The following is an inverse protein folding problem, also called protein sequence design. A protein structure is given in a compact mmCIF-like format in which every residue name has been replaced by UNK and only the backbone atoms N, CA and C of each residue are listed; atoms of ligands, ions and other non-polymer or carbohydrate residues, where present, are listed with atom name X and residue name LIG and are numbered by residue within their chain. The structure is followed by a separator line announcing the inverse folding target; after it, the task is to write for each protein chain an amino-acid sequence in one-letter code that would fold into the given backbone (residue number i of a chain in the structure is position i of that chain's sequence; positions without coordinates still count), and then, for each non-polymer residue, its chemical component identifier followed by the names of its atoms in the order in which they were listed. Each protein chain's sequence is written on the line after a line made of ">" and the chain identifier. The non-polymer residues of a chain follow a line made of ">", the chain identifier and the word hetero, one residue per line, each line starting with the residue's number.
data_IF_407482488585
#
_entry.id   IF_407482488585
#
_cell.length_a   1.000
_cell.length_b   1.000
_cell.length_c   1.000
_cell.angle_alpha   90.00
_cell.angle_beta   90.00
_cell.angle_gamma   90.00
#
_symmetry.space_group_name_H-M   'P 1'
#
loop_
_entity.id
_entity.type
_entity.pdbx_description
1 polymer ?
#
# COMPACT_ATOMS: atom_id res chain seq x y z
N UNK A 1 31.16 11.71 8.46
CA UNK A 1 31.10 12.99 9.54
C UNK A 1 29.30 13.44 9.37
N UNK A 2 29.27 13.91 10.38
CA UNK A 2 27.32 14.57 10.70
C UNK A 2 27.56 15.93 11.19
N UNK A 3 27.65 17.16 10.30
CA UNK A 3 28.23 18.33 10.69
C UNK A 3 26.98 19.07 10.17
N UNK A 4 26.34 20.71 10.93
CA UNK A 4 25.52 21.32 10.30
C UNK A 4 25.77 21.25 9.37
N UNK A 5 26.92 21.81 8.90
CA UNK A 5 26.82 22.58 7.65
C UNK A 5 26.76 21.42 6.26
N UNK A 6 27.23 20.17 6.44
CA UNK A 6 26.64 18.99 5.59
C UNK A 6 25.12 19.04 5.54
N UNK A 7 24.47 19.18 6.78
CA UNK A 7 22.89 19.01 6.99
C UNK A 7 22.15 20.21 6.25
N UNK A 8 23.07 21.42 6.17
CA UNK A 8 22.44 22.74 5.56
C UNK A 8 22.05 22.13 3.97
N UNK A 9 23.61 21.82 3.28
CA UNK A 9 23.80 21.60 1.98
C UNK A 9 22.97 20.52 1.54
N UNK A 10 22.90 19.63 2.44
CA UNK A 10 21.82 18.32 2.22
C UNK A 10 20.28 18.61 1.83
N UNK A 11 19.74 19.64 2.76
CA UNK A 11 18.50 20.19 2.91
C UNK A 11 18.39 21.02 1.79
N UNK A 12 19.25 22.22 1.43
CA UNK A 12 18.88 22.92 0.05
C UNK A 12 18.90 22.02 -1.31
N UNK A 13 19.62 20.92 -1.18
CA UNK A 13 20.01 20.19 -2.30
C UNK A 13 18.51 19.77 -2.35
N UNK A 14 18.07 18.71 -1.47
CA UNK A 14 16.57 18.35 -0.99
C UNK A 14 15.65 19.77 -2.02
N UNK A 15 15.62 20.61 -1.27
CA UNK A 15 14.84 21.64 -2.09
C UNK A 15 14.87 22.06 -3.11
N UNK A 16 16.18 22.03 -4.14
CA UNK A 16 16.31 22.76 -5.28
C UNK A 16 15.84 21.05 -6.15
N UNK A 17 16.00 20.08 -5.37
CA UNK A 17 15.63 18.76 -6.39
C UNK A 17 13.73 18.52 -6.54
N UNK A 18 13.21 19.06 -5.75
CA UNK A 18 11.92 18.32 -5.70
C UNK A 18 10.92 19.37 -7.19
N UNK A 19 10.78 18.67 -7.92
CA UNK A 19 9.82 19.08 -8.84
C UNK A 19 8.48 18.85 -8.32
N UNK A 20 7.41 20.27 -8.73
CA UNK A 20 6.17 20.51 -8.38
C UNK A 20 5.89 20.40 -10.07
N UNK A 21 5.25 19.40 -10.32
CA UNK A 21 4.76 18.52 -11.49
C UNK A 21 3.14 19.23 -11.36
N UNK A 22 2.06 19.70 -10.43
CA UNK A 22 1.21 20.34 -10.84
C UNK A 22 0.90 21.10 -9.44
N UNK A 23 0.42 22.51 -9.03
CA UNK A 23 -0.19 23.03 -8.22
C UNK A 23 -1.27 23.65 -8.62
N UNK A 24 -2.78 23.23 -8.52
CA UNK A 24 -4.20 23.84 -8.53
C UNK A 24 -4.47 24.92 -7.57
N UNK A 25 -2.76 25.99 -7.13
CA UNK A 25 -3.05 27.18 -5.75
C UNK A 25 -3.55 26.01 -4.57
N UNK A 26 -3.10 24.64 -4.24
CA UNK A 26 -3.15 23.91 -3.25
C UNK A 26 -2.29 23.68 -2.60
N UNK A 27 -0.76 24.01 -3.45
CA UNK A 27 0.08 24.59 -2.47
C UNK A 27 0.95 25.66 -2.68
N UNK A 28 1.73 26.05 -1.87
CA UNK A 28 2.02 25.75 -0.58
C UNK A 28 0.59 25.71 0.46
N UNK A 29 0.64 24.81 1.05
CA UNK A 29 -0.27 24.43 1.93
C UNK A 29 0.00 25.68 3.19
N UNK A 30 -1.04 26.59 3.95
CA UNK A 30 -1.46 26.99 4.70
C UNK A 30 -1.16 26.93 6.04
N UNK A 31 0.08 26.90 6.82
CA UNK A 31 -0.49 26.43 8.08
C UNK A 31 -0.97 27.19 9.40
N UNK A 32 -1.64 28.15 9.03
CA UNK A 32 -2.39 28.38 9.85
C UNK A 32 -3.71 27.77 9.14
N UNK A 33 -3.75 27.55 8.63
CA UNK A 33 -5.40 26.80 7.76
C UNK A 33 -5.37 25.25 8.46
N UNK A 34 -4.59 25.10 7.95
CA UNK A 34 -4.69 23.25 8.02
C UNK A 34 -4.76 22.18 9.50
N UNK A 35 -6.40 22.40 9.96
CA UNK A 35 -6.71 22.04 11.47
C UNK A 35 -6.42 20.51 11.70
N UNK A 36 -6.18 20.19 10.41
CA UNK A 36 -5.70 18.49 10.93
C UNK A 36 -5.43 18.34 9.44
N UNK A 37 -4.35 17.18 9.19
CA UNK A 37 -3.36 16.97 8.32
C UNK A 37 -3.67 15.15 8.28
N UNK A 38 -4.05 14.33 7.41
CA UNK A 38 -4.19 13.04 7.11
C UNK A 38 -3.19 12.98 6.73
N UNK A 39 -1.65 12.23 6.75
CA UNK A 39 -1.00 11.49 6.08
C UNK A 39 -1.44 10.01 5.83
N UNK A 40 -1.24 9.38 4.56
CA UNK A 40 -1.61 8.11 4.16
C UNK A 40 -0.42 7.43 2.95
N UNK A 41 -0.63 5.99 3.74
CA UNK A 41 0.72 5.44 2.45
C UNK A 41 1.56 5.05 3.34
N UNK A 42 2.52 3.61 3.00
CA UNK A 42 3.65 2.70 3.34
C UNK A 42 4.49 3.75 3.71
N UNK A 43 4.79 4.70 2.99
CA UNK A 43 6.30 5.62 2.69
C UNK A 43 6.08 6.66 3.15
N UNK A 44 4.83 6.93 4.35
CA UNK A 44 5.23 7.87 5.09
C UNK A 44 6.15 7.97 6.09
N UNK A 45 6.41 6.93 6.19
CA UNK A 45 7.92 6.67 7.78
C UNK A 45 8.87 6.48 7.19
N UNK A 46 9.27 6.30 5.95
CA UNK A 46 10.35 6.24 5.11
C UNK A 46 11.38 7.21 4.40
N UNK A 47 12.78 7.31 4.96
CA UNK A 47 13.26 7.94 4.26
C UNK A 47 14.25 6.69 3.03
N UNK A 48 14.09 6.44 1.86
CA UNK A 48 14.80 6.36 0.66
C UNK A 48 15.96 6.56 0.16
N UNK A 49 17.17 6.16 0.91
CA UNK A 49 18.18 6.36 0.10
C UNK A 49 18.25 6.25 -1.32
N UNK A 50 19.09 6.50 -1.83
CA UNK A 50 19.77 6.06 -3.15
C UNK A 50 20.55 4.65 -2.94
N UNK A 51 21.20 4.59 -4.22
CA UNK A 51 21.20 3.18 -3.93
C UNK A 51 23.00 2.96 -3.53
N UNK A 52 23.57 4.43 -4.05
CA UNK A 52 24.95 4.19 -3.03
C UNK A 52 24.87 5.49 -2.12
N UNK A 53 24.41 6.08 -1.63
CA UNK A 53 23.79 7.17 -0.44
C UNK A 53 24.62 6.49 1.10
N UNK A 54 24.97 5.54 1.03
CA UNK A 54 24.77 4.46 2.08
C UNK A 54 23.76 4.84 3.51
N UNK A 55 23.82 4.56 4.23
CA UNK A 55 22.72 4.29 5.45
C UNK A 55 23.17 5.87 6.13
N UNK A 56 21.86 6.39 6.30
CA UNK A 56 21.97 8.16 6.87
C UNK A 56 21.74 7.89 8.18
N UNK A 57 22.86 8.51 8.73
CA UNK A 57 23.09 8.76 10.28
C UNK A 57 21.53 9.10 10.63
N UNK A 58 21.01 10.37 9.70
CA UNK A 58 19.57 10.76 10.69
C UNK A 58 18.68 10.99 9.47
N UNK A 59 17.29 10.35 9.74
CA UNK A 59 16.69 10.15 9.41
C UNK A 59 15.25 11.34 9.23
N UNK A 60 14.52 11.63 8.57
CA UNK A 60 13.28 12.58 8.63
C UNK A 60 11.97 12.22 7.35
N UNK A 61 11.31 11.11 8.01
CA UNK A 61 10.53 10.75 7.38
C UNK A 61 9.28 12.06 7.14
N UNK A 62 8.77 11.32 5.88
CA UNK A 62 7.86 12.63 5.68
C UNK A 62 6.45 13.13 6.94
N UNK A 63 6.33 12.34 7.14
CA UNK A 63 4.93 12.42 8.62
C UNK A 63 5.98 12.60 9.85
N UNK A 64 7.00 12.17 9.94
CA UNK A 64 7.97 12.92 11.34
C UNK A 64 8.10 14.42 11.29
N UNK A 65 8.44 14.94 10.10
CA UNK A 65 8.69 16.11 9.42
C UNK A 65 7.43 17.15 9.66
N UNK A 66 6.63 16.65 8.92
CA UNK A 66 4.85 17.12 8.89
C UNK A 66 4.67 17.35 10.34
N UNK A 67 4.59 16.90 11.26
CA UNK A 67 4.22 16.48 12.89
C UNK A 67 5.36 17.61 13.49
N UNK A 68 6.37 17.55 12.97
CA UNK A 68 7.21 18.49 13.49
C UNK A 68 6.85 20.09 13.36
N UNK A 69 6.54 20.09 11.76
CA UNK A 69 6.04 21.48 11.31
C UNK A 69 4.89 22.38 11.67
N UNK A 70 3.81 21.10 11.66
CA UNK A 70 2.57 21.59 11.98
C UNK A 70 2.30 20.86 13.30
N UNK A 71 2.70 20.61 14.51
CA UNK A 71 2.22 20.08 15.65
C UNK A 71 1.48 18.63 15.54
N UNK A 72 1.81 17.48 16.03
CA UNK A 72 2.32 16.36 16.15
C UNK A 72 0.34 16.46 16.30
N UNK A 73 -0.27 16.51 17.13
CA UNK A 73 -1.94 16.85 17.83
C UNK A 73 -2.76 17.36 16.29
N UNK A 74 -2.41 17.60 15.02
CA UNK A 74 -2.62 17.62 13.89
C UNK A 74 -2.47 16.73 13.05
N UNK A 75 -1.23 15.88 12.82
CA UNK A 75 -0.98 15.25 11.97
C UNK A 75 -1.96 13.70 12.18
N UNK A 76 -2.61 13.39 11.85
CA UNK A 76 -2.99 11.47 11.64
C UNK A 76 -2.51 10.82 10.67
N UNK A 77 -2.52 9.26 11.02
CA UNK A 77 -1.58 8.45 10.08
C UNK A 77 -2.34 7.32 10.03
N UNK A 78 -2.41 6.76 8.79
CA UNK A 78 -2.65 5.53 8.22
C UNK A 78 -2.07 4.76 7.36
N UNK A 79 -1.29 4.13 7.23
CA UNK A 79 -0.65 3.22 6.80
C UNK A 79 -0.89 2.61 5.37
N UNK A 80 -2.87 2.64 5.53
CA UNK A 80 -3.15 1.90 4.59
C UNK A 80 -3.23 0.50 3.56
N UNK A 81 -2.88 -0.22 4.82
CA UNK A 81 -2.23 -1.29 4.20
C UNK A 81 -3.49 -3.00 4.81
N UNK A 82 -3.40 -4.22 4.32
CA UNK A 82 -4.10 -4.86 4.83
C UNK A 82 -3.37 -5.69 6.01
N UNK A 83 -3.85 -5.77 6.77
CA UNK A 83 -3.72 -7.51 7.99
C UNK A 83 -4.44 -8.31 7.46
N UNK A 84 -3.04 -8.92 7.07
CA UNK A 84 -3.41 -10.48 6.58
C UNK A 84 -2.81 -12.01 7.54
N UNK A 85 -3.24 -13.03 7.69
CA UNK A 85 -2.85 -14.16 8.09
C UNK A 85 -3.07 -15.03 6.69
N UNK A 86 -1.86 -16.18 6.88
CA UNK A 86 -1.46 -17.41 6.08
C UNK A 86 -1.90 -18.46 6.88
N UNK A 87 -3.21 -19.72 5.64
CA UNK A 87 -3.10 -20.70 6.55
C UNK A 87 -2.68 -21.93 5.23
N UNK A 88 -1.69 -22.61 6.08
CA UNK A 88 -1.29 -23.86 5.34
C UNK A 88 -1.98 -24.68 5.51
N UNK A 89 -2.18 -25.99 4.71
CA UNK A 89 -2.74 -27.24 4.64
C UNK A 89 -2.42 -28.00 6.20
N UNK A 90 -1.38 -27.62 6.96
CA UNK A 90 -1.01 -28.30 8.34
C UNK A 90 -1.48 -27.32 9.33
N UNK A 91 -2.00 -26.30 8.95
CA UNK A 91 -1.95 -25.20 10.09
C UNK A 91 -1.58 -23.48 9.62
N UNK A 92 -1.67 -22.85 10.46
CA UNK A 92 -1.01 -21.39 10.44
C UNK A 92 0.29 -20.56 10.33
N UNK A 93 0.56 -20.02 9.02
CA UNK A 93 1.87 -18.95 9.32
C UNK A 93 1.87 -18.65 10.61
N UNK A 94 3.39 -18.63 11.22
CA UNK A 94 3.87 -18.04 12.51
C UNK A 94 5.08 -17.42 12.18
N UNK A 95 5.47 -16.63 12.49
CA UNK A 95 6.60 -15.90 12.74
C UNK A 95 6.84 -15.85 14.28
N UNK A 96 7.99 -17.12 14.53
CA UNK A 96 8.46 -17.06 15.68
C UNK A 96 8.89 -15.76 16.49
N UNK A 97 8.74 -16.15 17.80
CA UNK A 97 9.46 -14.77 18.57
C UNK A 97 11.03 -14.87 18.68
N UNK A 98 11.03 -13.57 18.19
CA UNK A 98 13.14 -13.82 18.28
C UNK A 98 13.37 -13.76 19.89
N UNK A 99 14.26 -14.67 20.09
CA UNK A 99 14.68 -14.50 21.54
C UNK A 99 15.17 -13.01 22.05
N UNK A 100 15.23 -12.36 22.31
CA UNK A 100 15.91 -11.02 22.75
C UNK A 100 17.05 -10.96 23.22
N UNK A 101 18.07 -10.91 21.98
CA UNK A 101 19.15 -10.85 21.72
C UNK A 101 19.94 -9.21 21.10
N UNK A 102 20.84 -9.01 21.94
CA UNK A 102 21.15 -7.59 22.10
C UNK A 102 22.21 -7.25 20.80
N UNK A 103 21.79 -8.00 19.60
CA UNK A 103 22.63 -7.63 18.46
C UNK A 103 21.90 -6.87 17.55
N UNK A 104 22.09 -5.96 18.21
CA UNK A 104 21.70 -4.85 17.22
C UNK A 104 22.76 -4.59 15.72
N UNK A 105 22.37 -3.81 14.97
CA UNK A 105 23.40 -4.31 13.81
C UNK A 105 25.10 -3.62 14.05
N UNK A 106 26.27 -4.70 14.69
CA UNK A 106 26.99 -3.93 14.84
C UNK A 106 27.66 -2.83 13.62
N UNK A 107 28.02 -1.67 14.20
CA UNK A 107 28.28 -0.63 13.29
C UNK A 107 29.24 -0.89 12.63
N UNK A 108 29.03 -1.61 11.36
CA UNK A 108 30.39 -1.74 10.55
C UNK A 108 29.95 -2.41 9.30
N UNK A 109 28.41 -2.42 9.15
CA UNK A 109 28.06 -3.33 7.75
C UNK A 109 27.87 -2.36 6.68
N UNK A 110 28.59 -2.19 5.55
CA UNK A 110 28.13 -1.37 4.37
C UNK A 110 26.70 -1.67 3.66
N UNK A 111 25.80 -1.67 4.11
CA UNK A 111 23.89 -1.56 3.79
C UNK A 111 23.91 -2.73 4.31
N UNK A 112 23.14 -3.47 5.32
CA UNK A 112 22.22 -4.82 5.87
C UNK A 112 21.28 -5.50 4.63
N UNK A 113 20.77 -4.45 3.55
CA UNK A 113 20.07 -4.70 2.90
C UNK A 113 20.95 -5.73 1.95
N UNK A 114 22.57 -6.38 2.00
CA UNK A 114 23.26 -6.94 1.22
C UNK A 114 23.63 -8.46 2.17
N UNK A 115 23.21 -8.32 3.25
CA UNK A 115 23.60 -9.90 3.42
C UNK A 115 22.38 -10.35 3.73
N UNK A 116 22.42 -11.84 2.47
CA UNK A 116 21.74 -12.75 1.98
C UNK A 116 20.97 -13.14 2.93
N UNK A 117 19.77 -12.89 4.02
CA UNK A 117 19.78 -12.88 4.85
C UNK A 117 19.97 -13.01 5.98
N UNK A 118 19.64 -12.16 7.49
CA UNK A 118 19.87 -13.07 8.46
C UNK A 118 19.85 -14.78 8.60
N UNK A 119 20.37 -15.33 9.00
CA UNK A 119 20.10 -16.43 9.35
C UNK A 119 20.05 -17.14 10.83
N UNK A 120 20.59 -15.78 11.60
CA UNK A 120 20.30 -15.74 12.92
C UNK A 120 19.11 -15.83 13.58
N UNK A 121 18.22 -15.63 12.96
CA UNK A 121 16.68 -15.73 13.57
C UNK A 121 16.00 -16.14 13.09
N UNK A 122 14.83 -17.38 13.46
CA UNK A 122 14.12 -18.41 13.72
C UNK A 122 13.63 -18.37 12.08
N UNK A 123 13.28 -19.45 11.26
CA UNK A 123 12.27 -19.52 10.04
C UNK A 123 10.97 -19.39 10.67
N UNK A 124 10.11 -19.19 10.03
CA UNK A 124 8.91 -19.01 10.04
C UNK A 124 8.47 -20.34 9.83
N UNK A 125 7.11 -20.68 10.86
CA UNK A 125 6.73 -21.92 10.71
C UNK A 125 5.25 -22.10 10.53
N UNK A 126 4.60 -22.91 10.80
CA UNK A 126 3.42 -23.80 10.77
C UNK A 126 3.40 -24.33 12.10
N UNK A 127 1.82 -23.74 12.46
CA UNK A 127 1.50 -24.70 13.59
C UNK A 127 0.04 -24.08 14.02
N UNK A 128 -0.50 -24.12 15.39
CA UNK A 128 -1.56 -23.64 15.47
C UNK A 128 -2.22 -22.17 15.44
N UNK A 129 -1.85 -21.31 16.09
CA UNK A 129 -1.76 -20.02 16.41
C UNK A 129 -1.32 -18.49 15.09
N UNK A 130 -2.30 -18.36 14.51
CA UNK A 130 -1.51 -17.05 13.52
C UNK A 130 -0.46 -15.98 13.56
N UNK A 131 0.52 -15.57 12.93
CA UNK A 131 0.71 -14.25 13.29
C UNK A 131 0.11 -13.53 11.82
N UNK A 132 -0.49 -12.25 12.67
CA UNK A 132 -0.89 -11.55 11.25
C UNK A 132 0.27 -10.68 11.09
N UNK A 133 -0.26 -10.54 9.34
CA UNK A 133 1.11 -9.83 8.82
C UNK A 133 0.57 -8.24 8.26
N UNK A 134 1.05 -7.24 7.93
CA UNK A 134 0.85 -6.17 6.92
C UNK A 134 1.27 -6.89 5.81
N UNK A 135 0.36 -6.57 4.42
CA UNK A 135 0.52 -6.77 3.42
C UNK A 135 0.32 -5.52 2.22
N UNK A 136 1.53 -5.86 1.77
CA UNK A 136 1.71 -4.38 0.78
C UNK A 136 1.76 -4.84 -0.66
N UNK A 137 1.03 -4.31 -1.12
CA UNK A 137 0.43 -4.77 -3.08
C UNK A 137 1.11 -3.48 -3.56
N UNK A 138 2.14 -3.89 -4.55
CA UNK A 138 2.98 -2.52 -5.01
C UNK A 138 2.52 -2.31 -6.44
N UNK A 139 0.96 -3.09 -6.69
CA UNK A 139 0.92 -3.35 -8.46
C UNK A 139 1.18 -4.62 -9.08
N UNK A 140 0.89 -4.83 -10.26
CA UNK A 140 2.01 -5.78 -11.01
C UNK A 140 1.41 -6.92 -9.95
N UNK A 141 0.71 -7.18 -9.15
CA UNK A 141 1.20 -8.41 -8.29
C UNK A 141 2.03 -8.90 -7.45
N UNK A 142 2.66 -7.33 -7.50
CA UNK A 142 4.12 -7.26 -6.57
C UNK A 142 3.59 -7.04 -5.18
N UNK A 143 4.37 -8.19 -3.97
CA UNK A 143 4.01 -8.50 -2.60
C UNK A 143 5.09 -7.93 -1.79
N UNK A 144 4.91 -7.20 -0.80
CA UNK A 144 5.78 -7.68 0.64
C UNK A 144 5.15 -7.73 1.66
N UNK A 145 5.50 -8.96 2.03
CA UNK A 145 4.47 -9.38 3.79
C UNK A 145 5.50 -8.83 5.13
N UNK A 146 5.09 -7.91 5.78
CA UNK A 146 5.48 -7.57 7.45
C UNK A 146 5.05 -7.90 8.45
N UNK A 147 6.09 -8.49 9.30
CA UNK A 147 5.63 -8.89 10.79
C UNK A 147 5.34 -8.02 11.45
N UNK A 148 5.06 -8.38 12.76
CA UNK A 148 4.40 -7.14 14.02
C UNK A 148 5.90 -6.68 14.13
N UNK A 149 6.85 -7.70 14.30
CA UNK A 149 8.60 -6.40 14.70
C UNK A 149 8.55 -5.40 13.59
N UNK A 150 7.66 -5.18 12.59
CA UNK A 150 8.78 -4.47 11.74
C UNK A 150 9.41 -4.67 10.65
N UNK A 151 9.50 -6.20 10.76
CA UNK A 151 10.67 -6.93 9.85
C UNK A 151 9.59 -6.92 8.62
N UNK A 152 10.52 -7.08 7.42
CA UNK A 152 9.78 -7.68 6.07
C UNK A 152 10.01 -8.95 6.21
N UNK A 153 9.14 -10.18 5.35
CA UNK A 153 9.29 -11.91 4.99
C UNK A 153 10.34 -11.32 4.41
N UNK A 154 11.32 -12.21 4.26
CA UNK A 154 12.93 -12.31 3.58
C UNK A 154 13.35 -13.35 3.13
N UNK A 155 13.92 -14.05 2.83
CA UNK A 155 14.60 -15.40 2.34
C UNK A 155 16.02 -15.14 2.53
N UNK A 156 16.32 -15.79 3.21
CA UNK A 156 18.00 -16.10 3.07
C UNK A 156 19.09 -17.04 2.54
N UNK A 157 20.04 -17.60 2.62
CA UNK A 157 21.24 -18.57 1.38
C UNK A 157 20.81 -19.76 1.34
N UNK A 158 20.19 -20.18 2.96
CA UNK A 158 19.59 -21.84 3.52
C UNK A 158 18.08 -21.41 2.91
N UNK A 159 17.60 -20.68 2.08
CA UNK A 159 16.20 -20.37 1.49
C UNK A 159 15.34 -21.17 2.04
N UNK A 160 15.34 -20.72 3.68
CA UNK A 160 14.21 -20.75 4.76
C UNK A 160 13.72 -18.71 4.99
N UNK A 161 12.09 -18.64 5.00
CA UNK A 161 11.59 -17.42 4.95
C UNK A 161 11.93 -17.51 6.64
N UNK A 162 12.11 -15.83 6.58
CA UNK A 162 12.65 -15.00 8.12
C UNK A 162 11.94 -13.84 8.22
N UNK A 163 11.11 -12.96 9.14
CA UNK A 163 11.03 -11.74 9.82
C UNK A 163 12.05 -11.31 10.19
N UNK A 164 13.03 -10.80 8.85
CA UNK A 164 15.11 -10.11 9.43
C UNK A 164 14.87 -9.20 8.74
N UNK A 165 14.21 -8.72 7.12
CA UNK A 165 14.83 -6.98 6.28
C UNK A 165 13.84 -6.25 7.00
N UNK A 166 14.72 -5.63 7.59
CA UNK A 166 14.26 -4.01 7.85
C UNK A 166 13.35 -3.17 7.10
N UNK A 167 14.00 -3.63 5.41
CA UNK A 167 12.96 -2.83 4.39
C UNK A 167 13.45 -4.02 3.38
N UNK A 168 12.32 -3.68 2.29
CA UNK A 168 12.67 -4.18 0.83
C UNK A 168 14.09 -3.65 0.23
N UNK A 169 14.79 -4.60 -0.14
CA UNK A 169 16.37 -3.58 -1.19
C UNK A 169 17.34 -4.77 -1.34
N UNK A 170 18.34 -4.26 -1.87
CA UNK A 170 19.25 -5.08 -2.54
C UNK A 170 19.27 -5.38 -3.66
N UNK A 171 20.61 -5.85 -4.78
CA UNK A 171 20.75 -5.66 -5.96
C UNK A 171 19.36 -6.82 -6.36
N UNK A 172 19.08 -7.89 -5.69
CA UNK A 172 17.87 -9.01 -6.23
C UNK A 172 17.20 -9.01 -4.62
N UNK A 173 16.19 -8.12 -4.70
CA UNK A 173 15.27 -7.97 -3.44
C UNK A 173 14.80 -8.84 -2.89
N UNK A 174 15.06 -9.21 -1.89
CA UNK A 174 14.79 -10.94 -1.27
C UNK A 174 13.50 -10.89 -0.74
N UNK A 175 13.13 -10.20 -0.73
CA UNK A 175 11.29 -9.84 0.35
C UNK A 175 10.08 -9.48 -0.74
N UNK A 176 10.27 -9.96 -2.02
CA UNK A 176 9.44 -10.13 -3.25
C UNK A 176 8.61 -11.24 -3.53
N UNK A 177 7.37 -11.05 -3.28
CA UNK A 177 6.56 -12.11 -3.67
C UNK A 177 5.10 -12.07 -4.73
N UNK A 178 4.87 -13.37 -5.07
CA UNK A 178 3.40 -13.04 -5.54
C UNK A 178 2.35 -14.34 -4.99
N UNK A 179 1.37 -14.07 -5.43
CA UNK A 179 0.31 -14.64 -5.23
C UNK A 179 -0.46 -15.19 -6.65
N UNK A 180 -0.05 -16.41 -6.44
CA UNK A 180 -0.50 -17.20 -7.94
C UNK A 180 -1.98 -17.79 -7.41
N UNK A 181 -2.95 -18.05 -8.41
CA UNK A 181 -3.78 -18.53 -8.53
C UNK A 181 -3.78 -20.03 -7.88
N UNK A 182 -4.25 -21.23 -7.13
CA UNK A 182 -3.95 -22.33 -7.12
C UNK A 182 -5.26 -23.06 -6.30
N UNK A 183 -5.64 -23.95 -7.35
CA UNK A 183 -6.48 -24.93 -6.53
C UNK A 183 -8.08 -23.87 -5.63
N UNK A 184 -8.16 -23.98 -4.39
CA UNK A 184 -8.75 -23.35 -3.18
C UNK A 184 -7.60 -22.27 -2.34
N UNK A 185 -6.48 -21.73 -3.09
CA UNK A 185 -5.72 -21.26 -2.33
C UNK A 185 -4.65 -20.22 -3.30
N UNK A 186 -3.65 -20.19 -3.32
CA UNK A 186 -2.71 -19.54 -3.44
C UNK A 186 -1.53 -20.38 -3.67
N UNK A 187 -0.54 -20.61 -4.18
CA UNK A 187 1.06 -20.79 -4.09
C UNK A 187 1.59 -19.44 -3.92
N UNK A 188 2.71 -18.98 -2.89
CA UNK A 188 3.59 -17.91 -2.64
C UNK A 188 4.68 -18.30 -3.56
N UNK A 189 4.97 -17.19 -4.56
CA UNK A 189 6.01 -17.28 -5.29
C UNK A 189 6.95 -16.35 -4.77
N UNK A 190 8.38 -16.36 -4.49
CA UNK A 190 9.73 -15.60 -4.64
C UNK A 190 9.93 -15.56 -5.61
N UNK A 191 9.65 -13.75 -6.15
CA UNK A 191 10.54 -13.52 -7.47
C UNK A 191 11.73 -13.56 -7.80
N UNK A 192 12.50 -12.91 -6.68
CA UNK A 192 13.94 -12.87 -7.04
C UNK A 192 14.84 -14.30 -7.29
N UNK A 193 14.10 -15.62 -7.27
CA UNK A 193 14.62 -16.94 -7.51
C UNK A 193 13.63 -17.58 -8.54
N UNK A 194 12.35 -17.44 -8.47
CA UNK A 194 11.23 -18.17 -8.83
C UNK A 194 10.61 -19.06 -8.52
N UNK A 195 11.15 -19.27 -7.38
CA UNK A 195 11.07 -20.80 -6.34
C UNK A 195 9.62 -20.57 -5.94
N UNK A 196 8.75 -21.49 -5.45
CA UNK A 196 7.35 -21.14 -5.02
C UNK A 196 7.71 -21.85 -3.33
N UNK A 197 7.31 -21.35 -1.93
CA UNK A 197 6.88 -21.18 -0.95
C UNK A 197 6.66 -22.62 -0.18
N UNK A 198 7.39 -23.73 0.20
CA UNK A 198 7.14 -25.11 0.61
C UNK A 198 6.89 -25.01 2.12
N UNK A 199 5.84 -26.10 2.67
CA UNK A 199 6.01 -26.51 4.27
C UNK A 199 7.49 -27.69 4.56
N UNK A 200 8.50 -27.72 5.11
CA UNK A 200 9.44 -28.46 5.45
C UNK A 200 9.91 -28.42 7.16
N UNK A 201 10.42 -29.64 7.32
CA UNK A 201 10.37 -29.90 8.67
C UNK A 201 11.34 -28.74 9.12
N UNK A 202 12.05 -28.21 9.01
CA UNK A 202 12.90 -26.84 9.21
C UNK A 202 12.44 -25.84 9.18
N UNK A 203 10.92 -25.69 8.68
CA UNK A 203 9.99 -24.38 8.43
C UNK A 203 9.77 -23.68 6.84
N UNK A 204 9.04 -22.81 6.87
CA UNK A 204 9.02 -22.18 5.34
C UNK A 204 10.08 -22.03 4.44
N UNK A 205 10.11 -22.45 3.42
CA UNK A 205 11.47 -23.03 2.78
C UNK A 205 11.13 -22.17 0.84
N UNK A 206 11.98 -21.31 0.43
CA UNK A 206 11.41 -21.27 -0.99
C UNK A 206 12.46 -22.30 -2.12
N UNK A 207 11.60 -23.14 -2.80
CA UNK A 207 11.84 -24.54 -3.34
C UNK A 207 13.19 -23.88 -4.24
N UNK A 208 13.94 -24.76 -4.92
CA UNK A 208 14.88 -24.39 -6.08
C UNK A 208 14.07 -24.31 -7.47
N UNK A 209 14.42 -23.02 -8.18
CA UNK A 209 13.78 -23.23 -9.15
C UNK A 209 13.64 -24.50 -10.59
N UNK A 210 13.07 -25.08 -11.01
CA UNK A 210 12.64 -26.13 -11.92
C UNK A 210 13.11 -27.25 -11.37
N UNK A 211 13.58 -27.58 -9.90
CA UNK A 211 13.83 -28.82 -9.25
C UNK A 211 12.34 -29.30 -8.98
N UNK A 212 11.15 -29.35 -10.03
CA UNK A 212 9.82 -30.25 -9.84
C UNK A 212 9.03 -30.18 -8.07
N UNK A 213 10.00 -29.67 -7.41
CA UNK A 213 9.44 -29.19 -6.14
C UNK A 213 7.94 -28.68 -5.58
N UNK A 214 6.92 -28.93 -5.10
CA UNK A 214 5.51 -28.46 -5.40
C UNK A 214 5.63 -27.50 -4.15
N UNK A 215 5.17 -26.11 -4.68
CA UNK A 215 4.63 -25.19 -3.48
C UNK A 215 3.70 -25.66 -2.52
N UNK A 216 3.72 -24.97 -1.31
CA UNK A 216 2.58 -25.11 -0.31
C UNK A 216 1.88 -24.16 -1.15
N UNK A 217 -0.06 -25.01 -0.29
CA UNK A 217 -1.16 -23.84 -0.85
C UNK A 217 -1.28 -22.52 0.43
N UNK A 218 -1.34 -21.42 0.02
CA UNK A 218 -1.89 -21.13 1.31
C UNK A 218 -3.22 -20.29 0.96
N UNK A 219 -4.06 -20.35 1.69
CA UNK A 219 -5.48 -19.56 1.75
C UNK A 219 -5.06 -18.44 2.73
N UNK A 220 -5.36 -17.02 1.72
CA UNK A 220 -4.96 -15.80 2.65
C UNK A 220 -6.71 -15.60 3.34
N UNK A 221 -6.03 -15.03 4.44
CA UNK A 221 -7.00 -14.35 5.36
C UNK A 221 -6.80 -13.19 5.41
N UNK A 222 -7.76 -12.21 5.06
CA UNK A 222 -7.57 -10.96 5.32
C UNK A 222 -8.71 -10.23 6.57
N UNK A 223 -7.67 -10.17 7.72
CA UNK A 223 -8.59 -9.40 8.86
C UNK A 223 -8.65 -8.30 9.14
N UNK A 224 -7.88 -7.48 8.48
CA UNK A 224 -8.39 -5.49 8.41
C UNK A 224 -7.90 -5.24 6.66
N UNK A 225 -8.88 -4.38 6.46
CA UNK A 225 -8.51 -4.00 5.22
C UNK A 225 -8.12 -2.32 5.24
N UNK A 226 -7.03 -2.28 4.64
CA UNK A 226 -6.35 -0.91 4.91
C UNK A 226 -6.82 0.21 3.79
N UNK A 227 -7.75 -0.36 3.24
CA UNK A 227 -8.68 0.96 2.71
C UNK A 227 -9.61 1.14 3.74
N UNK A 228 -9.99 0.54 4.76
CA UNK A 228 -10.80 0.93 5.75
C UNK A 228 -10.66 2.17 6.42
N UNK A 229 -9.18 1.95 6.69
CA UNK A 229 -8.55 3.20 7.60
C UNK A 229 -8.07 4.52 6.82
N UNK A 230 -8.32 4.47 5.83
CA UNK A 230 -8.76 5.38 4.89
C UNK A 230 -10.10 6.40 4.41
N UNK A 231 -10.79 5.49 5.07
CA UNK A 231 -12.33 5.06 4.11
C UNK A 231 -13.13 7.08 4.53
N UNK A 232 -13.37 7.53 3.80
CA UNK A 232 -14.55 8.67 4.18
C UNK A 232 -15.28 8.28 5.48
N UNK A 233 -15.59 9.47 5.87
CA UNK A 233 -16.49 9.27 7.04
C UNK A 233 -17.89 9.53 6.44
N UNK A 234 -19.04 9.09 7.03
CA UNK A 234 -20.24 8.67 6.15
C UNK A 234 -21.10 9.78 6.55
N UNK A 235 -20.55 10.92 6.86
CA UNK A 235 -21.16 12.45 6.99
C UNK A 235 -20.61 13.23 5.93
N UNK A 236 -19.44 13.10 5.54
CA UNK A 236 -18.59 13.62 4.54
C UNK A 236 -18.88 13.55 3.05
N UNK A 237 -18.08 14.65 2.11
CA UNK A 237 -18.69 14.81 0.74
C UNK A 237 -16.54 14.11 0.36
N UNK A 238 -16.85 13.10 -0.48
CA UNK A 238 -15.17 12.68 -0.89
C UNK A 238 -15.32 13.93 -2.31
N UNK A 239 -13.94 14.00 -2.59
CA UNK A 239 -14.00 14.65 -3.56
C UNK A 239 -12.48 14.00 -4.22
N UNK A 240 -12.64 13.68 -5.45
CA UNK A 240 -11.42 13.27 -5.89
C UNK A 240 -11.59 14.37 -7.46
N UNK A 241 -9.70 14.45 -7.54
CA UNK A 241 -9.48 15.69 -8.58
C UNK A 241 -9.34 14.78 -9.93
N UNK A 242 -9.59 15.05 -11.10
CA UNK A 242 -8.56 14.27 -12.08
C UNK A 242 -8.28 15.76 -12.38
N UNK A 243 -7.04 15.33 -13.76
CA UNK A 243 -6.54 16.52 -14.34
C UNK A 243 -6.19 15.89 -15.68
N UNK A 244 -6.11 16.51 -17.01
CA UNK A 244 -5.86 16.43 -18.12
C UNK A 244 -6.50 14.84 -18.37
N UNK A 245 -7.70 14.61 -18.25
CA UNK A 245 -8.22 13.79 -18.74
C UNK A 245 -8.75 13.52 -19.93
N UNK A 246 -8.42 12.94 -20.74
CA UNK A 246 -8.44 12.94 -22.51
C UNK A 246 -9.60 12.25 -22.97
N UNK A 247 -10.81 12.48 -23.08
CA UNK A 247 -12.36 12.07 -23.55
C UNK A 247 -12.13 11.92 -25.12
N UNK A 248 -11.13 12.05 -25.23
CA UNK A 248 -11.16 12.00 -27.42
C UNK A 248 -12.32 12.77 -28.09
N UNK A 249 -12.79 12.24 -28.90
CA UNK A 249 -14.03 12.61 -29.76
C UNK A 249 -15.27 12.82 -28.89
N UNK A 250 -15.38 12.36 -27.50
CA UNK A 250 -16.56 12.56 -27.11
C UNK A 250 -16.98 11.18 -25.80
N UNK A 251 -16.76 11.01 -24.66
CA UNK A 251 -17.62 10.07 -24.03
C UNK A 251 -19.05 10.26 -24.29
N UNK A 252 -19.83 8.60 -24.36
CA UNK A 252 -21.04 7.90 -24.58
C UNK A 252 -21.49 7.18 -24.13
N UNK A 253 -20.37 6.50 -23.10
CA UNK A 253 -21.34 5.63 -22.40
C UNK A 253 -20.15 5.28 -21.15
N UNK A 254 -20.63 6.56 -19.43
CA UNK A 254 -19.94 6.40 -18.30
C UNK A 254 -20.40 5.21 -17.61
N UNK A 255 -19.69 4.36 -16.99
CA UNK A 255 -19.83 3.44 -15.78
C UNK A 255 -19.36 4.04 -14.65
N UNK A 256 -20.12 3.59 -13.35
CA UNK A 256 -19.34 3.60 -12.09
C UNK A 256 -19.31 2.18 -11.52
N UNK A 257 -17.85 1.67 -11.56
CA UNK A 257 -18.09 0.24 -10.46
C UNK A 257 -17.56 0.74 -8.95
N UNK A 258 -18.96 0.74 -8.35
CA UNK A 258 -18.84 1.47 -6.76
C UNK A 258 -19.78 -0.10 -5.85
N UNK A 259 -19.21 0.16 -4.60
CA UNK A 259 -20.08 -0.90 -3.48
C UNK A 259 -20.21 0.32 -3.03
N UNK A 260 -21.54 0.14 -1.64
CA UNK A 260 -22.04 0.77 -1.45
C UNK A 260 -23.27 -0.17 -0.08
N UNK A 261 -22.75 0.17 1.25
CA UNK A 261 -23.22 -0.33 2.29
C UNK A 261 -23.27 0.63 3.59
N UNK A 262 -24.57 1.20 3.71
CA UNK A 262 -24.91 2.47 4.12
C UNK A 262 -24.99 1.48 5.62
N UNK A 263 -24.77 2.17 7.14
CA UNK A 263 -24.50 1.60 8.52
C UNK A 263 -26.60 1.35 8.91
N UNK A 264 -26.84 2.13 7.71
CA UNK A 264 -28.58 2.09 8.01
C UNK A 264 -29.19 1.99 7.11
N UNK A 265 -30.68 1.75 7.27
CA UNK A 265 -31.79 1.34 6.08
C UNK A 265 -32.03 3.05 4.99
N UNK A 266 -32.15 2.91 4.31
CA UNK A 266 -32.01 4.19 3.44
C UNK A 266 -31.33 4.61 2.47
N UNK A 267 -29.83 5.30 2.80
CA UNK A 267 -29.26 5.73 1.50
C UNK A 267 -28.35 4.72 0.49
N UNK A 268 -28.85 5.45 -0.05
CA UNK A 268 -27.94 5.16 -1.93
C UNK A 268 -27.06 6.26 -1.84
N UNK A 269 -26.00 5.49 -2.33
CA UNK A 269 -24.46 6.22 -2.93
C UNK A 269 -24.96 7.24 -3.81
N UNK A 270 -24.33 8.44 -4.20
CA UNK A 270 -23.96 8.91 -5.22
C UNK A 270 -22.78 9.55 -5.57
N UNK A 271 -22.33 9.27 -6.67
CA UNK A 271 -21.02 9.92 -7.64
C UNK A 271 -21.10 10.23 -8.67
N UNK A 272 -20.51 11.52 -8.61
CA UNK A 272 -21.50 12.85 -9.78
C UNK A 272 -19.90 13.92 -9.93
N UNK A 273 -19.88 13.54 -11.35
CA UNK A 273 -18.67 13.93 -12.19
C UNK A 273 -19.23 15.26 -12.62
N UNK A 274 -18.21 16.68 -12.07
CA UNK A 274 -18.25 17.89 -12.80
C UNK A 274 -17.25 18.46 -13.22
N UNK A 275 -17.08 19.39 -14.37
CA UNK A 275 -16.07 20.40 -14.67
C UNK A 275 -16.17 21.55 -13.52
N UNK A 276 -14.85 22.53 -13.21
CA UNK A 276 -14.74 23.32 -12.39
C UNK A 276 -15.53 24.39 -12.60
N UNK A 277 -16.63 25.02 -13.98
CA UNK A 277 -17.75 25.59 -13.69
C UNK A 277 -18.97 25.11 -13.36
N UNK A 278 -19.13 24.29 -12.32
CA UNK A 278 -19.81 23.37 -11.99
C UNK A 278 -20.85 22.45 -13.35
N UNK A 279 -20.45 22.39 -14.59
CA UNK A 279 -20.81 21.69 -15.76
C UNK A 279 -21.16 20.42 -15.47
N UNK A 280 -22.26 19.81 -15.51
CA UNK A 280 -22.14 18.09 -15.01
C UNK A 280 -21.84 17.36 -15.82
N UNK A 281 -21.11 16.29 -15.86
CA UNK A 281 -20.53 15.53 -16.75
C UNK A 281 -20.64 13.98 -16.37
N UNK A 282 -21.58 13.67 -15.46
CA UNK A 282 -21.94 12.29 -14.94
C UNK A 282 -22.37 11.91 -13.83
N UNK A 283 -23.78 11.39 -13.21
CA UNK A 283 -23.77 11.22 -12.49
C UNK A 283 -24.75 9.98 -12.11
N UNK A 284 -24.11 9.04 -11.31
CA UNK A 284 -24.90 7.73 -10.84
C UNK A 284 -25.20 7.54 -9.30
N UNK A 285 -26.58 7.35 -9.36
CA UNK A 285 -26.86 6.34 -7.55
C UNK A 285 -26.46 5.15 -7.67
N UNK A 286 -25.99 4.71 -6.44
CA UNK A 286 -25.44 3.43 -5.86
C UNK A 286 -26.35 3.04 -5.43
N UNK A 287 -27.37 1.58 -5.28
CA UNK A 287 -27.93 1.17 -4.22
C UNK A 287 -26.95 0.05 -3.55
N UNK A 288 -27.75 -0.16 -2.53
CA UNK A 288 -27.24 -0.66 -1.39
C UNK A 288 -26.46 -2.14 -2.33
N UNK A 289 -25.26 -2.89 -2.18
CA UNK A 289 -24.83 -3.75 -2.54
C UNK A 289 -24.55 -5.09 -1.83
N UNK A 290 -24.78 -4.85 -0.71
CA UNK A 290 -24.81 -6.20 0.33
C UNK A 290 -23.57 -6.23 0.93
N UNK A 291 -22.50 -5.45 0.74
CA UNK A 291 -21.59 -5.51 1.80
C UNK A 291 -20.37 -4.23 1.09
N UNK A 292 -19.34 -3.72 2.11
CA UNK A 292 -18.26 -2.99 1.73
C UNK A 292 -17.52 -3.27 0.54
N UNK A 293 -17.21 -4.87 -0.04
CA UNK A 293 -16.69 -5.11 -1.04
C UNK A 293 -17.63 -5.64 -2.04
N UNK A 294 -18.68 -5.77 -2.18
CA UNK A 294 -19.79 -6.13 -3.15
C UNK A 294 -19.84 -4.68 -4.18
N UNK A 295 -18.29 -5.03 -5.08
CA UNK A 295 -18.54 -4.09 -6.21
C UNK A 295 -19.46 -4.35 -7.21
N UNK A 296 -20.42 -3.60 -7.61
CA UNK A 296 -21.32 -3.64 -8.92
C UNK A 296 -21.22 -2.50 -9.73
N UNK A 297 -21.52 -3.11 -11.30
CA UNK A 297 -21.08 -1.60 -12.07
C UNK A 297 -22.72 -1.19 -12.78
N UNK A 298 -22.76 0.21 -12.48
CA UNK A 298 -24.34 1.17 -12.77
C UNK A 298 -23.42 1.88 -13.90
N UNK A 299 -24.47 2.12 -14.95
CA UNK A 299 -24.23 3.36 -15.85
C UNK A 299 -24.71 4.59 -15.22
N UNK A 300 -24.02 5.39 -15.52
CA UNK A 300 -24.54 6.90 -14.69
C UNK A 300 -25.00 7.44 -16.13
N UNK A 301 -25.77 8.39 -16.30
CA UNK A 301 -26.35 9.56 -16.58
C UNK A 301 -25.40 10.33 -17.36
N UNK A 302 -25.55 10.72 -18.62
CA UNK A 302 -24.48 11.66 -19.06
C UNK A 302 -25.17 13.30 -19.85
N UNK A 303 -25.47 13.48 -19.17
CA UNK A 303 -26.32 14.65 -19.60
C UNK A 303 -25.28 15.73 -20.78
N UNK A 304 -23.72 15.90 -20.45
CA UNK A 304 -23.42 16.72 -21.31
C UNK A 304 -22.16 15.87 -21.62
N UNK A 305 -21.65 14.84 -22.65
CA UNK A 305 -20.90 14.29 -23.17
C UNK A 305 -19.18 15.33 -23.20
N UNK A 306 -18.62 15.35 -22.54
CA UNK A 306 -17.19 15.46 -22.19
C UNK A 306 -16.56 14.80 -23.40
N UNK A 307 -15.51 15.81 -23.77
CA UNK A 307 -15.02 16.00 -25.57
C UNK A 307 -13.39 16.61 -25.36
N UNK A 308 -12.67 16.26 -25.75
CA UNK A 308 -11.23 16.45 -25.85
C UNK A 308 -10.82 16.10 -24.33
N UNK A 309 -9.14 17.18 -23.79
CA UNK A 309 -8.88 17.14 -22.79
C UNK A 309 -9.38 17.96 -21.56
N UNK A 310 -10.44 17.57 -20.60
CA UNK A 310 -10.76 18.03 -19.52
C UNK A 310 -10.26 17.60 -18.17
N UNK A 311 -11.13 18.44 -16.97
CA UNK A 311 -10.60 18.03 -15.54
C UNK A 311 -12.15 17.42 -15.23
N UNK A 312 -12.14 16.67 -14.66
CA UNK A 312 -13.43 16.13 -14.11
C UNK A 312 -13.27 16.04 -12.61
N UNK A 313 -14.14 17.06 -12.13
CA UNK A 313 -14.29 16.84 -10.28
C UNK A 313 -14.89 15.71 -9.91
N UNK A 314 -14.63 14.92 -9.27
CA UNK A 314 -16.21 13.27 -8.84
C UNK A 314 -16.36 14.05 -7.38
N UNK A 315 -17.70 14.13 -7.16
CA UNK A 315 -17.74 13.79 -5.30
C UNK A 315 -18.74 12.80 -5.51
N UNK A 316 -18.21 12.21 -3.81
CA UNK A 316 -18.94 10.71 -3.41
C UNK A 316 -19.52 11.14 -2.68
N UNK A 317 -21.01 10.91 -2.36
CA UNK A 317 -21.70 11.09 -1.64
C UNK A 317 -22.51 9.66 -0.85
N UNK A 318 -22.71 9.42 0.10
CA UNK A 318 -23.62 8.45 1.22
C UNK A 318 -22.73 7.63 2.22
N UNK A 319 -22.02 7.17 3.23
CA UNK A 319 -21.67 7.30 3.72
C UNK A 319 -21.15 5.43 3.75
N UNK A 320 -21.42 4.97 2.73
CA UNK A 320 -20.67 3.35 2.89
C UNK A 320 -20.51 3.27 1.18
N UNK A 321 -19.98 4.21 0.42
CA UNK A 321 -19.95 4.14 -0.76
C UNK A 321 -18.60 4.30 -0.91
N UNK A 322 -18.10 2.93 -2.20
CA UNK A 322 -16.75 2.85 -2.28
C UNK A 322 -16.49 2.95 -3.66
N UNK A 323 -15.87 3.95 -4.17
CA UNK A 323 -15.25 4.08 -5.71
C UNK A 323 -14.31 2.79 -6.28
N UNK A 324 -14.28 2.25 -6.49
CA UNK A 324 -13.25 1.49 -7.47
C UNK A 324 -12.75 2.13 -8.66
N UNK A 325 -13.52 2.36 -9.56
CA UNK A 325 -13.49 2.55 -11.06
C UNK A 325 -14.49 3.86 -11.54
N UNK A 326 -14.16 5.04 -12.15
CA UNK A 326 -15.17 5.88 -13.23
C UNK A 326 -14.85 5.61 -14.62
N UNK A 327 -15.66 5.09 -15.53
CA UNK A 327 -14.98 4.77 -16.94
C UNK A 327 -15.83 5.66 -17.58
N UNK A 328 -15.15 6.30 -18.49
CA UNK A 328 -15.93 6.94 -19.96
C UNK A 328 -15.08 5.95 -20.95
N UNK A 329 -16.47 5.92 -21.91
CA UNK A 329 -16.04 4.85 -23.10
C UNK A 329 -17.44 5.16 -24.25
N UNK A 330 -16.81 5.45 -25.21
CA UNK A 330 -17.07 5.71 -26.71
C UNK A 330 -16.26 5.62 -27.44
#
# INVERSE_FOLDING_TARGET
>A
MDTPAHRALALEAAEQAVVLLTTDGLLPLSESAVRTLAVVGPLADECKPDWYGGSPIRRSPPREALAERLGADRVVFAEGLDTVRLRAAVGWVRVPDAAAGDGGPEGGSLNPAHTAGRTDLPPLIVGDTPTELSLADWGGGLLTLRAPSGRHLTVAEDRLVRAAAERPGGWVVQETFTLEAHRDGHLLRRLGTGGYVCVAAGGLKVAERDSGEEGAVFRLEVVERGEDAVACRADAVGRLLFRACDFGAGATSPTVEAANAPAGAGDGGTVAAHLADGTALATAAVPPTGGPHAYTTVRADLPTPPAGVRDPHITLRGGGLRLARLGFSG
#
